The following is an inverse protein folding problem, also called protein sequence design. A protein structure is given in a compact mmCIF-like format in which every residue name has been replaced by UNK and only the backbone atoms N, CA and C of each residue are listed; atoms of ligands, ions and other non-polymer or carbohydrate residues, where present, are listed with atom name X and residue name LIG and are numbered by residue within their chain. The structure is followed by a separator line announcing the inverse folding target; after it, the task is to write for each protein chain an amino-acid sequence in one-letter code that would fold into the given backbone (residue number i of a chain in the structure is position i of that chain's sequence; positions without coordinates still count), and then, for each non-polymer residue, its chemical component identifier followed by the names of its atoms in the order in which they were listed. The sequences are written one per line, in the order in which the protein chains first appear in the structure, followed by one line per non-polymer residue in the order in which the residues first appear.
data_IF_343845765382
#
_entry.id   IF_343845765382
#
_cell.length_a   1.000
_cell.length_b   1.000
_cell.length_c   1.000
_cell.angle_alpha   90.00
_cell.angle_beta   90.00
_cell.angle_gamma   90.00
#
_symmetry.space_group_name_H-M   'P 1'
#
loop_
_entity.id
_entity.type
_entity.pdbx_description
1 polymer ?
#
# COMPACT_ATOMS: atom_id res chain seq x y z
N UNK A 1 18.74 2.17 12.37
CA UNK A 1 18.08 2.07 11.34
C UNK A 1 16.62 2.52 11.01
N UNK A 2 16.60 3.41 9.74
CA UNK A 2 15.25 4.23 9.35
C UNK A 2 14.23 3.71 8.69
N UNK A 3 13.32 3.39 8.70
CA UNK A 3 12.78 2.08 7.86
C UNK A 3 10.76 2.63 8.21
N UNK A 4 10.08 2.98 7.86
CA UNK A 4 8.45 3.01 7.74
C UNK A 4 8.13 2.47 6.76
N UNK A 5 6.73 1.30 6.82
CA UNK A 5 5.87 0.90 5.79
C UNK A 5 4.53 1.35 6.35
N UNK A 6 4.21 2.04 5.65
CA UNK A 6 2.70 2.76 5.42
C UNK A 6 1.26 1.59 4.34
N UNK A 7 0.61 1.75 4.96
CA UNK A 7 -0.81 1.01 4.11
C UNK A 7 -1.61 2.70 4.21
N UNK A 8 -1.80 3.36 3.00
CA UNK A 8 -2.67 4.78 3.37
C UNK A 8 -3.36 4.93 2.01
N UNK A 9 -3.96 5.63 2.01
CA UNK A 9 -4.84 6.43 0.77
C UNK A 9 -4.45 7.74 -0.13
N UNK A 10 -4.78 7.91 -1.10
CA UNK A 10 -3.89 9.01 -1.57
C UNK A 10 -4.96 10.06 -1.04
N UNK A 11 -4.83 11.19 -0.87
CA UNK A 11 -5.31 12.57 -0.32
C UNK A 11 -5.84 13.47 -1.87
N UNK A 12 -4.86 13.45 -2.57
CA UNK A 12 -4.70 13.82 -4.06
C UNK A 12 -4.29 12.99 -5.15
N UNK A 13 -4.39 13.66 -6.25
CA UNK A 13 -3.26 13.14 -7.26
C UNK A 13 -1.72 13.30 -6.95
N UNK A 14 -0.71 12.69 -7.52
CA UNK A 14 0.51 12.95 -7.01
C UNK A 14 0.98 13.89 -8.15
N UNK A 15 2.01 14.98 -7.57
CA UNK A 15 2.53 16.34 -8.26
C UNK A 15 3.89 15.67 -8.38
N UNK A 16 4.20 15.44 -9.94
CA UNK A 16 5.30 15.43 -10.43
C UNK A 16 6.17 16.90 -10.91
N UNK A 17 7.20 16.95 -10.45
CA UNK A 17 8.40 17.88 -10.91
C UNK A 17 9.31 17.58 -10.60
N UNK A 18 10.05 18.77 -11.82
CA UNK A 18 11.32 18.14 -12.65
C UNK A 18 12.17 18.98 -11.76
N UNK A 19 13.37 18.53 -11.16
CA UNK A 19 14.63 19.69 -10.39
C UNK A 19 15.55 20.25 -11.71
N UNK A 20 16.24 20.89 -11.58
CA UNK A 20 17.03 21.82 -12.07
C UNK A 20 18.06 20.77 -12.89
N UNK A 21 18.35 19.67 -12.07
CA UNK A 21 19.24 18.79 -13.17
C UNK A 21 18.06 17.59 -13.57
N UNK A 22 17.24 18.23 -14.04
CA UNK A 22 15.55 17.28 -14.92
C UNK A 22 15.68 16.05 -14.16
N UNK A 23 15.93 15.95 -12.81
CA UNK A 23 15.93 14.81 -11.77
C UNK A 23 14.52 14.60 -12.01
N UNK A 24 12.92 13.90 -11.97
CA UNK A 24 11.57 13.84 -11.41
C UNK A 24 11.69 13.59 -9.84
N UNK A 25 10.52 14.21 -9.69
CA UNK A 25 10.25 14.00 -7.95
C UNK A 25 9.10 14.26 -8.15
N UNK A 26 8.22 13.52 -7.22
CA UNK A 26 6.37 13.46 -6.83
C UNK A 26 6.51 13.60 -5.70
N UNK A 27 5.80 14.27 -5.33
CA UNK A 27 4.73 14.29 -4.08
C UNK A 27 3.85 14.35 -3.61
N UNK A 28 2.91 13.64 -2.57
CA UNK A 28 1.77 13.08 -2.69
C UNK A 28 1.33 13.11 -1.35
N UNK A 29 0.34 13.11 -0.80
CA UNK A 29 -0.18 12.76 1.03
C UNK A 29 -1.05 11.55 0.86
N UNK A 30 -1.29 11.05 1.89
CA UNK A 30 -1.93 9.56 2.22
C UNK A 30 -2.39 9.65 3.87
N UNK A 31 -3.17 9.23 3.63
CA UNK A 31 -4.25 9.09 4.72
C UNK A 31 -3.97 7.46 5.36
N UNK A 32 -3.69 7.85 6.64
CA UNK A 32 -3.16 6.32 7.65
C UNK A 32 -4.29 6.18 8.66
N UNK A 33 -5.56 5.20 8.36
CA UNK A 33 -5.71 5.29 9.46
C UNK A 33 -5.69 4.59 10.78
N UNK A 34 -5.81 5.30 11.73
CA UNK A 34 -5.70 5.32 13.20
C UNK A 34 -6.28 3.99 13.92
N UNK A 35 -5.40 2.93 14.49
CA UNK A 35 -6.25 1.34 14.88
C UNK A 35 -7.31 2.30 16.06
N UNK A 36 -8.30 1.34 16.14
CA UNK A 36 -9.38 1.74 17.02
C UNK A 36 -10.55 2.55 16.34
N UNK A 37 -11.80 2.56 17.19
CA UNK A 37 -13.29 3.18 16.92
C UNK A 37 -13.08 4.93 16.37
N UNK A 38 -13.31 5.54 15.05
CA UNK A 38 -13.28 6.82 15.67
C UNK A 38 -14.03 7.15 16.70
N UNK A 39 -13.75 8.41 17.27
CA UNK A 39 -14.65 8.80 18.34
C UNK A 39 -15.75 9.97 17.45
N UNK A 40 -16.88 10.38 18.15
CA UNK A 40 -17.78 10.67 17.53
C UNK A 40 -17.38 12.27 16.59
N UNK A 41 -17.09 12.15 15.38
CA UNK A 41 -17.21 13.54 14.31
C UNK A 41 -15.95 13.87 14.32
N UNK A 42 -14.45 12.67 14.73
CA UNK A 42 -13.22 13.50 14.02
C UNK A 42 -12.86 12.31 13.36
N UNK A 43 -12.20 12.61 12.08
CA UNK A 43 -11.48 11.94 11.31
C UNK A 43 -10.08 11.48 12.09
N UNK A 44 -10.30 9.89 11.84
CA UNK A 44 -9.50 8.86 12.64
C UNK A 44 -8.37 8.50 11.90
N UNK A 45 -7.82 9.34 10.88
CA UNK A 45 -6.58 8.93 9.80
C UNK A 45 -5.58 10.01 10.53
N UNK A 46 -4.15 9.92 10.31
CA UNK A 46 -3.15 10.58 10.07
C UNK A 46 -2.83 10.60 8.73
N UNK A 47 -2.17 11.68 8.35
CA UNK A 47 -1.74 12.44 7.12
C UNK A 47 -0.27 12.86 6.96
N UNK A 48 0.29 11.85 5.67
CA UNK A 48 1.46 11.94 5.77
C UNK A 48 2.11 12.55 4.41
N UNK A 49 2.95 13.29 4.53
CA UNK A 49 3.85 13.79 3.15
C UNK A 49 4.74 12.95 3.32
N UNK A 50 4.72 12.46 1.66
CA UNK A 50 5.28 10.88 1.05
C UNK A 50 6.01 12.04 -0.48
N UNK A 51 7.50 11.53 -0.27
CA UNK A 51 8.36 12.01 -1.53
C UNK A 51 8.76 10.97 -2.37
N UNK A 52 8.94 10.82 -3.77
CA UNK A 52 9.23 9.81 -4.68
C UNK A 52 10.19 10.17 -5.27
N UNK A 53 11.20 9.46 -5.48
CA UNK A 53 11.91 10.33 -7.22
C UNK A 53 12.66 9.29 -7.68
N UNK A 54 13.01 9.98 -8.95
CA UNK A 54 13.49 9.28 -10.09
C UNK A 54 12.66 8.23 -10.81
N UNK A 55 12.31 7.51 -11.40
CA UNK A 55 12.01 6.25 -11.82
C UNK A 55 10.25 6.00 -10.95
N UNK A 56 10.51 6.13 -9.51
CA UNK A 56 9.40 5.71 -8.31
C UNK A 56 8.54 7.09 -8.23
N UNK A 57 9.28 8.42 -8.73
CA UNK A 57 8.27 9.21 -9.07
C UNK A 57 7.35 9.29 -10.58
N UNK A 58 8.18 9.05 -11.70
CA UNK A 58 6.92 8.57 -12.54
C UNK A 58 6.10 7.50 -12.95
N UNK A 59 6.32 6.62 -12.09
CA UNK A 59 5.56 5.17 -11.87
C UNK A 59 4.03 5.95 -11.02
N UNK A 60 4.77 6.31 -9.87
CA UNK A 60 3.97 7.23 -8.85
C UNK A 60 2.56 7.93 -9.59
N UNK A 61 3.36 9.01 -10.47
CA UNK A 61 2.52 10.00 -10.87
C UNK A 61 1.82 9.13 -12.14
N UNK A 62 1.99 8.69 -13.01
CA UNK A 62 1.72 7.81 -14.02
C UNK A 62 0.49 6.94 -13.46
N UNK A 63 0.58 5.83 -12.59
CA UNK A 63 -0.57 5.01 -12.35
C UNK A 63 -1.22 4.99 -11.16
N UNK A 64 -0.60 6.00 -10.06
CA UNK A 64 -1.75 6.69 -9.05
C UNK A 64 -2.69 7.66 -8.66
N UNK A 65 -3.58 7.81 -8.50
CA UNK A 65 -4.99 9.00 -8.55
C UNK A 65 -5.74 9.01 -7.06
N UNK A 66 -5.62 10.30 -6.78
CA UNK A 66 -6.51 10.28 -5.80
C UNK A 66 -7.72 9.58 -5.38
N UNK A 67 -7.52 9.06 -3.93
CA UNK A 67 -8.46 7.48 -3.81
C UNK A 67 -7.86 6.67 -3.72
N UNK A 68 -6.66 5.92 -4.39
CA UNK A 68 -6.39 4.85 -4.50
C UNK A 68 -5.28 4.32 -2.93
N UNK A 69 -5.60 3.11 -2.79
CA UNK A 69 -4.63 2.60 -1.82
C UNK A 69 -3.47 1.97 -2.09
N UNK A 70 -2.38 2.61 -1.01
CA UNK A 70 -1.15 2.25 -1.62
C UNK A 70 -0.56 1.83 -0.04
N UNK A 71 0.45 0.96 -0.65
CA UNK A 71 1.81 0.70 0.44
C UNK A 71 3.20 1.42 -0.08
N UNK A 72 3.16 2.22 1.04
CA UNK A 72 4.53 2.71 0.76
C UNK A 72 5.58 2.27 1.73
N UNK A 73 6.37 1.94 1.22
CA UNK A 73 7.81 1.72 2.01
C UNK A 73 8.70 2.62 1.69
N UNK A 74 9.96 2.85 3.00
CA UNK A 74 10.82 4.17 2.83
C UNK A 74 11.21 4.50 4.09
N UNK A 75 12.01 5.87 4.30
CA UNK A 75 12.32 5.75 5.43
C UNK A 75 11.85 7.26 5.88
N UNK A 76 11.82 7.70 6.82
CA UNK A 76 11.64 9.62 7.96
C UNK A 76 12.66 10.17 7.43
N UNK A 77 12.71 11.41 6.79
CA UNK A 77 13.48 12.17 6.89
C UNK A 77 12.69 13.66 7.31
N UNK A 78 13.43 14.40 8.68
CA UNK A 78 13.60 15.86 8.78
C UNK A 78 13.93 16.42 8.11
N UNK A 79 13.05 18.06 7.26
CA UNK A 79 12.99 18.99 6.79
C UNK A 79 13.05 20.40 7.65
N UNK A 80 14.13 20.82 7.63
CA UNK A 80 14.37 22.08 8.56
C UNK A 80 14.17 22.95 7.62
N UNK A 81 13.43 24.53 8.16
CA UNK A 81 13.89 25.58 7.02
C UNK A 81 13.14 27.06 7.96
N UNK A 82 14.11 28.15 7.72
CA UNK A 82 13.78 29.35 8.20
C UNK A 82 12.44 30.07 7.02
N UNK A 83 11.20 30.85 7.57
CA UNK A 83 10.29 31.03 6.75
C UNK A 83 10.54 32.29 7.31
N UNK A 84 9.89 33.18 6.38
CA UNK A 84 10.00 34.75 5.82
C UNK A 84 10.38 35.53 7.16
N UNK A 85 9.62 34.90 8.63
CA UNK A 85 9.43 35.71 9.37
C UNK A 85 10.63 35.74 10.72
N UNK A 86 11.60 34.55 10.04
CA UNK A 86 12.91 34.23 10.87
C UNK A 86 12.49 33.07 11.56
N UNK A 87 11.64 32.26 12.06
CA UNK A 87 10.99 31.17 13.05
C UNK A 87 11.58 29.78 11.88
N UNK A 88 12.14 29.08 12.57
CA UNK A 88 12.45 27.89 12.42
C UNK A 88 11.52 26.85 12.47
N UNK A 89 11.48 26.53 10.90
CA UNK A 89 9.74 25.63 10.91
C UNK A 89 10.86 24.13 10.33
N UNK A 90 9.85 23.22 10.73
CA UNK A 90 10.26 21.35 10.69
C UNK A 90 9.12 21.03 9.81
N UNK A 91 9.22 19.74 9.00
CA UNK A 91 8.51 18.97 8.28
C UNK A 91 9.12 17.57 8.67
N UNK A 92 8.36 16.72 9.16
CA UNK A 92 8.56 15.47 8.69
C UNK A 92 8.08 14.81 7.26
N UNK A 93 8.70 14.32 6.14
CA UNK A 93 8.58 13.80 5.16
C UNK A 93 9.00 12.50 4.94
N UNK A 94 8.36 11.79 4.18
CA UNK A 94 8.69 10.10 3.85
C UNK A 94 8.93 10.11 2.45
N UNK A 95 10.46 9.77 2.83
CA UNK A 95 11.22 9.29 1.15
C UNK A 95 11.41 8.22 1.27
N UNK A 96 10.67 7.91 -0.42
CA UNK A 96 9.97 6.59 -0.63
C UNK A 96 11.16 5.14 -1.20
N UNK A 97 10.84 4.39 -0.67
CA UNK A 97 11.91 3.06 -1.72
C UNK A 97 11.11 2.27 -2.64
N UNK A 98 10.27 2.37 -2.04
CA UNK A 98 9.49 1.56 -2.97
C UNK A 98 7.99 1.79 -2.57
N UNK A 99 6.67 1.33 -3.52
CA UNK A 99 5.65 2.14 -3.99
C UNK A 99 4.50 0.51 -4.76
N UNK A 100 3.77 0.10 -3.32
CA UNK A 100 3.09 -1.15 -4.48
C UNK A 100 1.32 -0.80 -4.23
N UNK A 101 0.85 -1.07 -4.90
CA UNK A 101 -0.79 -1.18 -5.63
C UNK A 101 -1.49 -1.92 -4.15
N UNK A 102 -2.03 -1.75 -3.35
CA UNK A 102 -3.05 -2.24 -2.59
C UNK A 102 -4.40 -2.16 -2.55
N UNK A 103 -5.03 -1.71 -3.56
CA UNK A 103 -6.56 -1.54 -3.98
C UNK A 103 -6.47 -2.98 -4.69
N UNK A 104 -7.34 -3.84 -3.65
CA UNK A 104 -8.19 -4.85 -4.55
C UNK A 104 -8.81 -4.09 -5.35
N UNK A 105 -8.36 -4.98 -6.71
CA UNK A 105 -9.27 -4.75 -8.27
C UNK A 105 -10.98 -4.80 -8.17
N UNK A 106 -11.35 -3.45 -7.62
CA UNK A 106 -12.79 -3.33 -7.74
C UNK A 106 -12.76 -4.03 -9.25
N UNK A 107 -13.51 -4.85 -9.36
CA UNK A 107 -14.45 -5.18 -10.82
C UNK A 107 -15.00 -3.71 -11.28
N UNK A 108 -15.00 -2.56 -12.19
CA UNK A 108 -15.82 -1.87 -12.39
C UNK A 108 -17.53 -2.42 -12.52
N UNK A 109 -18.61 -2.79 -12.28
CA UNK A 109 -19.71 -2.82 -12.86
C UNK A 109 -20.24 -3.75 -14.19
N UNK A 110 -19.33 -4.22 -14.86
CA UNK A 110 -19.47 -4.86 -15.84
C UNK A 110 -19.82 -6.36 -15.14
N UNK A 111 -19.96 -6.84 -13.97
CA UNK A 111 -20.50 -8.14 -13.54
C UNK A 111 -20.09 -9.04 -14.71
N UNK A 112 -19.22 -9.05 -15.23
CA UNK A 112 -18.55 -10.92 -15.79
C UNK A 112 -19.30 -11.85 -15.55
N UNK A 113 -20.76 -12.53 -16.40
CA UNK A 113 -21.65 -13.10 -16.05
C UNK A 113 -20.63 -14.14 -15.25
N UNK A 114 -21.46 -14.64 -13.67
CA UNK A 114 -20.49 -15.69 -12.83
C UNK A 114 -20.36 -16.75 -14.12
N UNK A 115 -19.31 -16.86 -13.95
CA UNK A 115 -18.34 -17.95 -15.15
C UNK A 115 -18.74 -19.12 -14.14
N UNK A 116 -19.75 -20.11 -14.38
CA UNK A 116 -19.84 -21.01 -13.39
C UNK A 116 -19.55 -22.26 -13.53
N UNK A 117 -19.08 -22.34 -12.28
CA UNK A 117 -17.51 -22.89 -12.00
C UNK A 117 -18.28 -23.85 -13.03
N UNK A 118 -17.38 -24.67 -13.61
CA UNK A 118 -17.74 -25.78 -14.03
C UNK A 118 -17.90 -26.41 -12.99
N UNK A 119 -19.00 -27.43 -13.13
CA UNK A 119 -19.83 -28.32 -12.01
C UNK A 119 -18.61 -29.70 -12.67
N UNK A 120 -17.47 -29.86 -11.77
CA UNK A 120 -16.86 -30.80 -12.14
C UNK A 120 -17.75 -31.78 -10.85
N UNK A 121 -18.63 -32.34 -11.29
CA UNK A 121 -19.07 -33.63 -11.13
C UNK A 121 -18.07 -34.65 -11.51
N UNK A 122 -17.31 -34.76 -10.36
CA UNK A 122 -16.13 -35.49 -10.21
C UNK A 122 -16.96 -36.98 -10.37
N UNK A 123 -17.21 -38.06 -11.48
CA UNK A 123 -17.70 -39.05 -10.57
C UNK A 123 -16.27 -39.32 -9.93
N UNK A 124 -16.36 -39.19 -8.54
CA UNK A 124 -15.54 -40.13 -7.86
C UNK A 124 -16.01 -41.72 -7.71
N UNK A 125 -15.34 -42.36 -8.26
CA UNK A 125 -15.38 -43.89 -8.19
C UNK A 125 -15.42 -43.75 -6.79
N UNK A 126 -16.85 -44.22 -6.02
CA UNK A 126 -16.97 -44.82 -4.40
C UNK A 126 -16.04 -45.38 -3.78
N UNK A 127 -14.58 -45.43 -3.85
CA UNK A 127 -13.35 -46.08 -3.26
C UNK A 127 -13.11 -45.47 -2.18
N UNK A 128 -13.83 -45.40 -0.40
CA UNK A 128 -13.91 -44.88 0.56
C UNK A 128 -12.81 -45.11 1.05
N UNK A 129 -12.03 -44.62 0.97
CA UNK A 129 -10.41 -44.96 2.01
C UNK A 129 -9.15 -43.57 1.05
N UNK A 130 -9.92 -42.48 1.32
CA UNK A 130 -8.97 -41.22 0.83
C UNK A 130 -8.64 -40.52 2.19
N UNK A 131 -8.99 -40.75 3.51
CA UNK A 131 -7.72 -40.22 4.64
C UNK A 131 -6.96 -41.17 4.76
N UNK A 132 -6.04 -41.22 4.17
CA UNK A 132 -4.50 -41.65 4.98
C UNK A 132 -4.07 -40.51 6.21
N UNK A 133 -4.72 -41.30 7.61
CA UNK A 133 -4.72 -40.78 9.28
C UNK A 133 -2.64 -41.18 8.86
N UNK A 134 -2.12 -39.30 9.16
CA UNK A 134 -0.94 -39.52 9.23
C UNK A 134 -0.70 -40.71 10.69
N UNK A 135 0.30 -41.52 10.00
CA UNK A 135 0.60 -42.34 11.33
C UNK A 135 1.60 -41.75 12.52
N UNK A 136 1.43 -41.48 13.26
CA UNK A 136 2.00 -40.86 14.79
C UNK A 136 3.38 -41.28 14.51
N UNK A 137 3.93 -41.88 13.23
CA UNK A 137 5.67 -42.18 13.34
C UNK A 137 6.19 -40.96 12.28
N UNK A 138 5.64 -39.91 12.46
CA UNK A 138 6.46 -38.98 11.81
C UNK A 138 7.30 -37.63 13.05
N UNK A 139 7.55 -38.60 14.04
CA UNK A 139 8.82 -37.72 14.89
C UNK A 139 10.08 -37.50 13.99
N UNK A 140 10.57 -37.28 13.34
CA UNK A 140 11.31 -37.46 12.29
C UNK A 140 11.15 -36.00 11.91
N UNK A 141 10.53 -35.22 12.12
CA UNK A 141 10.41 -33.77 11.64
C UNK A 141 11.60 -32.97 12.23
N UNK A 142 12.57 -32.76 11.16
CA UNK A 142 13.78 -31.45 11.63
C UNK A 142 13.06 -29.67 12.08
N UNK A 143 12.82 -29.91 13.14
CA UNK A 143 12.82 -28.26 13.77
C UNK A 143 13.66 -27.86 14.55
#
# INVERSE_FOLDING_TARGET
MNKVILLGRLVADPEIRYTQSNIPMARFRIAVNRPGKPQDGQQNADFFQVTAWRNTAEFVSKYFRKGQQVLVEGYLRNNSWTDQQGNKRYSDEIHVENVFFADSKRDNGNAAPPVSAPNFQADMPDNGDGFYALSEDDEDLPF
#
